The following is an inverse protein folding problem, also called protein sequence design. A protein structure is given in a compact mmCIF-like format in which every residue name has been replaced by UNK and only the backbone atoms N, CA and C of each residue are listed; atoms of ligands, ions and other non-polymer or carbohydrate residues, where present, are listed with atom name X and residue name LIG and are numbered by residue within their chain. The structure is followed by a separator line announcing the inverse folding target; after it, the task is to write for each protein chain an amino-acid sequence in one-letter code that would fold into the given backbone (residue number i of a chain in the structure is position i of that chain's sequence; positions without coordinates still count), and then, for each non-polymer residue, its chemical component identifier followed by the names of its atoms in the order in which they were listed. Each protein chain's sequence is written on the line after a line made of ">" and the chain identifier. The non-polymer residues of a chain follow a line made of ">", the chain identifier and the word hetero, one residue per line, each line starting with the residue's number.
data_IF_931582928242
#
_entry.id   IF_931582928242
#
_cell.length_a   1.000
_cell.length_b   1.000
_cell.length_c   1.000
_cell.angle_alpha   90.00
_cell.angle_beta   90.00
_cell.angle_gamma   90.00
#
_symmetry.space_group_name_H-M   'P 1'
#
loop_
_entity.id
_entity.type
_entity.pdbx_description
1 polymer ?
#
# COMPACT_ATOMS: atom_id res chain seq x y z
N UNK A 1 14.19 43.88 -6.56
CA UNK A 1 15.01 42.67 -6.29
C UNK A 1 13.91 41.81 -4.94
N UNK A 2 12.69 42.21 -5.10
CA UNK A 2 11.68 41.31 -3.63
C UNK A 2 11.20 40.48 -4.94
N UNK A 3 10.78 39.85 -6.21
CA UNK A 3 9.61 39.18 -6.45
C UNK A 3 10.29 38.28 -6.59
N UNK A 4 11.57 37.92 -6.75
CA UNK A 4 12.30 36.43 -6.68
C UNK A 4 12.09 35.64 -5.07
N UNK A 5 12.35 36.40 -3.77
CA UNK A 5 12.49 35.67 -2.78
C UNK A 5 10.76 35.49 -2.13
N UNK A 6 10.02 36.45 -2.90
CA UNK A 6 8.27 36.12 -2.68
C UNK A 6 7.75 34.83 -2.99
N UNK A 7 8.48 34.67 -4.94
CA UNK A 7 8.00 33.36 -5.39
C UNK A 7 8.62 32.32 -4.93
N UNK A 8 9.73 32.27 -4.12
CA UNK A 8 10.37 31.19 -3.43
C UNK A 8 9.66 30.83 -2.40
N UNK A 9 9.73 32.27 -1.16
CA UNK A 9 8.89 31.54 0.02
C UNK A 9 7.39 30.83 -0.20
N UNK A 10 6.66 31.45 -1.43
CA UNK A 10 5.56 31.09 -1.75
C UNK A 10 5.56 29.59 -2.37
N UNK A 11 6.79 28.88 -3.25
CA UNK A 11 6.57 27.74 -3.40
C UNK A 11 7.24 26.97 -2.71
N UNK A 12 7.98 27.19 -1.38
CA UNK A 12 8.41 26.38 -0.17
C UNK A 12 7.13 26.02 0.63
N UNK A 13 6.21 27.24 0.93
CA UNK A 13 4.42 26.99 1.14
C UNK A 13 3.79 26.08 0.83
N UNK A 14 3.53 26.21 -0.22
CA UNK A 14 2.83 25.29 -1.19
C UNK A 14 3.48 23.85 -0.77
N UNK A 15 4.67 23.97 -1.12
CA UNK A 15 5.09 22.68 -0.69
C UNK A 15 4.94 21.45 0.16
N UNK A 16 4.80 22.11 2.07
CA UNK A 16 4.45 22.06 2.81
C UNK A 16 3.18 22.12 2.99
N UNK A 17 2.29 22.94 2.26
CA UNK A 17 0.92 22.18 2.80
C UNK A 17 0.29 21.38 2.29
N UNK A 18 0.99 20.61 0.75
CA UNK A 18 0.58 19.97 -0.12
C UNK A 18 0.91 18.64 0.73
N UNK A 19 2.38 18.47 1.40
CA UNK A 19 2.69 17.56 2.26
C UNK A 19 2.10 17.35 3.56
N UNK A 20 1.82 18.40 4.37
CA UNK A 20 0.92 18.23 5.21
C UNK A 20 -0.59 17.67 5.03
N UNK A 21 -0.88 18.10 4.10
CA UNK A 21 -2.26 17.70 3.31
C UNK A 21 -2.80 16.51 3.29
N UNK A 22 -1.54 15.60 2.44
CA UNK A 22 -1.28 14.54 2.10
C UNK A 22 -0.88 13.71 3.22
N UNK A 23 -0.08 14.21 4.00
CA UNK A 23 0.16 13.84 6.01
C UNK A 23 -0.85 13.33 6.35
N UNK A 24 -1.80 14.65 6.59
CA UNK A 24 -3.37 14.36 7.27
C UNK A 24 -4.24 13.58 5.97
N UNK A 25 -3.84 13.31 5.05
CA UNK A 25 -5.42 12.27 4.36
C UNK A 25 -5.10 10.84 4.13
N UNK A 26 -3.46 10.79 4.92
CA UNK A 26 -2.86 9.60 5.25
C UNK A 26 -3.04 8.69 6.34
N UNK A 27 -2.73 9.71 7.13
CA UNK A 27 -3.71 9.46 8.34
C UNK A 27 -5.25 9.36 8.82
N UNK A 28 -5.90 10.12 7.69
CA UNK A 28 -7.72 9.64 7.85
C UNK A 28 -7.95 8.75 7.20
N UNK A 29 -6.88 8.52 6.25
CA UNK A 29 -7.20 6.72 5.79
C UNK A 29 -7.13 5.63 6.41
N UNK A 30 -5.75 6.08 7.14
CA UNK A 30 -6.01 4.87 8.35
C UNK A 30 -7.33 4.94 9.90
N UNK A 31 -7.54 5.76 9.59
CA UNK A 31 -8.37 5.99 11.07
C UNK A 31 -9.54 5.84 10.27
N UNK A 32 -10.08 5.82 8.85
CA UNK A 32 -11.39 5.50 8.35
C UNK A 32 -11.05 3.78 7.85
N UNK A 33 -9.94 3.66 7.51
CA UNK A 33 -10.32 2.67 6.83
C UNK A 33 -10.53 0.90 7.41
N UNK A 34 -10.47 1.02 8.75
CA UNK A 34 -11.68 0.21 9.81
C UNK A 34 -12.77 -0.07 9.66
N UNK A 35 -13.21 0.67 8.83
CA UNK A 35 -14.97 0.72 8.72
C UNK A 35 -15.23 0.69 7.05
N UNK A 36 -14.37 -0.25 6.87
CA UNK A 36 -14.80 0.01 5.22
C UNK A 36 -14.03 -1.74 5.01
N UNK A 37 -15.00 -2.13 4.60
CA UNK A 37 -14.45 -3.70 3.75
C UNK A 37 -14.19 -4.33 2.45
N UNK A 38 -12.58 -3.06 2.67
CA UNK A 38 -11.97 -2.83 1.29
C UNK A 38 -10.74 -4.17 1.14
N UNK A 39 -10.71 -5.40 2.20
CA UNK A 39 -10.16 -6.65 1.78
C UNK A 39 -10.53 -7.17 0.46
N UNK A 40 -11.04 -7.34 0.23
CA UNK A 40 -12.08 -8.20 -1.05
C UNK A 40 -12.16 -7.15 -2.40
N UNK A 41 -12.20 -7.79 -3.35
CA UNK A 41 -12.65 -7.58 -5.01
C UNK A 41 -11.94 -6.04 -5.56
N UNK A 42 -12.76 -5.88 -6.35
CA UNK A 42 -12.03 -4.45 -6.79
C UNK A 42 -11.34 -2.93 -5.76
N UNK A 43 -12.00 -3.08 -4.53
CA UNK A 43 -11.70 -2.32 -3.24
C UNK A 43 -10.50 -2.41 -3.42
N UNK A 44 -10.04 -3.95 -2.81
CA UNK A 44 -8.41 -4.14 -2.31
C UNK A 44 -7.60 -4.11 -3.28
N UNK A 45 -7.77 -4.03 -4.97
CA UNK A 45 -7.40 -3.44 -5.71
C UNK A 45 -6.99 -2.16 -5.48
N UNK A 46 -7.90 -0.87 -5.63
CA UNK A 46 -7.68 0.04 -5.39
C UNK A 46 -7.44 0.57 -4.33
N UNK A 47 -7.26 0.14 -3.64
CA UNK A 47 -6.11 0.16 -1.90
C UNK A 47 -4.84 0.10 -2.07
N UNK A 48 -3.96 -1.09 -2.65
CA UNK A 48 -3.23 -1.66 -2.86
C UNK A 48 -2.30 -0.95 -4.12
N UNK A 49 -2.95 -0.27 -4.96
CA UNK A 49 -2.12 0.40 -6.03
C UNK A 49 -2.30 2.15 -5.14
N UNK A 50 -3.17 2.74 -4.87
CA UNK A 50 -3.25 4.13 -4.09
C UNK A 50 -1.97 3.89 -3.10
N UNK A 51 -1.94 3.01 -2.20
CA UNK A 51 -0.96 3.05 -1.01
C UNK A 51 0.41 2.68 -2.07
N UNK A 52 0.62 2.00 -3.09
CA UNK A 52 1.82 1.78 -3.49
C UNK A 52 2.44 2.88 -4.41
N UNK A 53 1.53 3.67 -4.95
CA UNK A 53 1.82 4.81 -5.82
C UNK A 53 2.24 5.93 -5.25
N UNK A 54 1.34 6.02 -3.73
CA UNK A 54 1.59 7.05 -2.51
C UNK A 54 3.21 6.86 -2.13
N UNK A 55 3.52 5.56 -2.09
CA UNK A 55 4.97 5.54 -1.47
C UNK A 55 6.08 5.40 -2.50
N UNK A 56 6.02 5.50 -3.75
CA UNK A 56 6.39 5.57 -4.78
C UNK A 56 6.91 7.24 -5.46
N UNK A 57 5.70 7.92 -5.17
CA UNK A 57 5.46 9.66 -5.24
C UNK A 57 6.16 10.15 -4.16
N UNK A 58 5.99 9.88 -3.12
CA UNK A 58 6.64 10.42 -2.02
C UNK A 58 7.86 9.57 -1.85
N UNK A 59 8.63 9.03 -2.17
CA UNK A 59 9.92 8.80 -2.36
C UNK A 59 10.72 9.24 -3.29
N UNK A 60 9.92 9.47 -4.43
CA UNK A 60 10.36 10.16 -5.91
C UNK A 60 10.53 12.07 -5.46
N UNK A 61 9.58 12.52 -4.61
CA UNK A 61 9.21 13.88 -4.69
C UNK A 61 10.16 14.25 -3.66
N UNK A 62 10.14 13.25 -2.41
CA UNK A 62 11.34 13.62 -1.65
C UNK A 62 12.35 13.62 -2.16
N UNK A 63 13.02 12.63 -2.83
CA UNK A 63 14.38 12.97 -3.37
C UNK A 63 14.90 14.23 -3.82
N UNK A 64 13.37 14.34 -4.93
CA UNK A 64 14.06 15.66 -5.70
C UNK A 64 14.31 17.18 -5.07
N UNK A 65 13.21 17.02 -4.07
CA UNK A 65 13.21 18.30 -3.57
C UNK A 65 14.61 18.47 -2.57
N UNK A 66 14.54 17.42 -1.82
CA UNK A 66 15.93 17.12 -0.62
C UNK A 66 17.33 18.22 -1.99
N UNK A 67 17.51 17.30 -3.15
CA UNK A 67 18.61 17.51 -4.00
C UNK A 67 18.43 19.21 -4.37
N UNK A 68 17.22 19.22 -4.61
CA UNK A 68 17.36 20.66 -5.12
C UNK A 68 17.46 21.79 -3.95
N UNK A 69 16.76 21.39 -2.76
CA UNK A 69 17.23 22.44 -1.69
C UNK A 69 18.71 22.33 -1.41
N UNK A 70 19.68 21.24 -1.51
CA UNK A 70 20.94 20.89 -1.24
C UNK A 70 21.95 22.16 -2.13
N UNK A 71 21.32 21.59 -3.69
CA UNK A 71 21.73 22.42 -4.48
C UNK A 71 21.73 24.10 -4.70
N UNK A 72 20.54 24.64 -4.00
CA UNK A 72 20.26 25.75 -4.04
C UNK A 72 21.04 26.46 -2.47
N UNK A 73 21.38 25.24 -2.08
CA UNK A 73 21.63 26.51 -0.43
C UNK A 73 23.35 26.16 -0.68
N UNK A 74 24.18 25.09 -1.51
CA UNK A 74 25.32 25.09 -1.72
C UNK A 74 25.57 26.46 -2.52
N UNK A 75 25.19 26.76 -3.63
CA UNK A 75 25.26 27.93 -4.84
C UNK A 75 26.31 26.91 -5.67
N UNK A 76 26.13 27.47 -6.84
CA UNK A 76 26.14 27.08 -8.38
C UNK A 76 27.89 26.62 -8.68
N UNK A 77 28.65 27.27 -7.51
CA UNK A 77 30.29 27.20 -7.98
C UNK A 77 30.44 25.86 -6.51
N UNK A 78 30.01 25.47 -6.28
CA UNK A 78 30.52 24.25 -5.19
C UNK A 78 30.89 22.57 -6.02
N UNK A 79 31.75 22.31 -5.90
CA UNK A 79 32.50 21.04 -6.19
C UNK A 79 31.37 19.78 -5.54
N UNK A 80 30.83 19.12 -5.85
CA UNK A 80 29.82 18.32 -5.08
C UNK A 80 30.73 17.55 -4.17
N UNK A 81 30.80 17.76 -3.01
CA UNK A 81 31.03 17.37 -1.90
C UNK A 81 30.51 16.08 -1.40
N UNK A 82 31.79 15.40 -1.20
CA UNK A 82 31.81 13.60 -0.78
C UNK A 82 30.26 13.37 0.30
N UNK A 83 30.89 14.51 1.18
CA UNK A 83 29.13 14.42 2.04
C UNK A 83 27.45 15.05 1.17
N UNK A 84 27.44 15.34 0.04
CA UNK A 84 25.95 15.70 -0.64
C UNK A 84 26.03 14.39 -1.32
N UNK A 85 27.39 13.69 -1.71
CA UNK A 85 27.63 12.52 -2.44
C UNK A 85 27.12 11.13 -2.00
N UNK A 86 27.26 10.84 -0.85
CA UNK A 86 26.55 10.51 0.52
C UNK A 86 25.39 10.53 0.33
N UNK A 87 25.14 11.55 0.96
CA UNK A 87 23.63 11.59 1.00
C UNK A 87 22.43 11.33 -0.20
N UNK A 88 22.61 11.69 -1.64
CA UNK A 88 22.45 11.46 -2.52
C UNK A 88 22.01 9.38 -2.69
N UNK A 89 23.25 9.29 -2.45
CA UNK A 89 23.31 7.54 -2.28
C UNK A 89 22.62 7.18 -1.46
N UNK A 90 21.99 7.36 0.17
CA UNK A 90 21.75 6.99 1.21
C UNK A 90 20.08 7.42 0.41
N UNK A 91 19.53 8.46 -0.25
CA UNK A 91 18.59 8.70 -0.83
C UNK A 91 17.52 7.56 -1.40
N UNK A 92 18.73 7.55 -2.96
CA UNK A 92 18.42 6.54 -3.53
C UNK A 92 18.23 5.08 -3.17
N UNK A 93 19.37 4.61 -2.83
CA UNK A 93 19.17 3.74 -1.92
C UNK A 93 17.97 3.32 -0.83
N UNK A 94 17.86 3.91 -0.16
CA UNK A 94 16.26 3.66 0.51
C UNK A 94 15.43 3.86 -0.29
N UNK A 95 15.25 4.59 -1.45
CA UNK A 95 14.28 4.18 -2.27
C UNK A 95 13.88 3.41 -2.94
N UNK A 96 14.87 2.33 -3.60
CA UNK A 96 14.85 1.72 -4.01
C UNK A 96 14.48 0.39 -3.03
N UNK A 97 14.71 0.39 -2.18
CA UNK A 97 14.42 -0.34 -0.92
C UNK A 97 13.23 -0.30 -0.46
N UNK A 98 12.51 0.82 -0.47
CA UNK A 98 10.79 1.07 -0.26
C UNK A 98 10.18 0.65 -1.26
N UNK A 99 10.50 0.67 -2.42
CA UNK A 99 10.36 0.60 -4.56
C UNK A 99 10.07 -1.00 -4.44
N UNK A 100 11.22 -1.91 -3.45
CA UNK A 100 10.96 -3.32 -3.49
C UNK A 100 10.25 -3.95 -2.61
N UNK A 101 9.45 -3.18 -1.67
CA UNK A 101 8.34 -3.54 -0.92
C UNK A 101 6.97 -3.01 -1.85
N UNK A 102 7.19 -1.78 -2.63
CA UNK A 102 5.71 -1.52 -3.40
C UNK A 102 5.48 -2.56 -4.06
N UNK A 103 6.45 -2.45 -5.09
CA UNK A 103 6.51 -2.93 -6.16
C UNK A 103 5.99 -4.14 -6.82
N UNK A 104 6.12 -5.48 -5.52
CA UNK A 104 5.91 -6.76 -5.63
C UNK A 104 4.59 -6.81 -5.26
N UNK A 105 3.69 -6.33 -4.44
CA UNK A 105 1.88 -6.19 -4.38
C UNK A 105 1.60 -5.56 -5.46
N UNK A 106 2.49 -4.35 -6.04
CA UNK A 106 1.56 -3.36 -7.22
C UNK A 106 1.37 -4.17 -8.18
N UNK A 107 2.50 -5.15 -8.58
CA UNK A 107 2.65 -5.96 -9.82
C UNK A 107 1.65 -7.79 -10.11
N UNK A 108 1.52 -7.50 -8.80
CA UNK A 108 0.39 -9.09 -8.51
C UNK A 108 -1.03 -8.15 -8.50
N UNK A 109 -1.42 -7.76 -7.86
CA UNK A 109 -2.53 -6.74 -7.76
C UNK A 109 -2.88 -6.34 -9.39
N UNK A 110 -1.85 -5.92 -10.16
CA UNK A 110 -2.61 -5.82 -11.54
C UNK A 110 -2.71 -6.62 -12.63
N UNK A 111 -1.47 -7.59 -12.68
CA UNK A 111 -1.07 -8.41 -13.53
C UNK A 111 -1.22 -9.79 -13.36
N UNK A 112 -1.17 -9.69 -12.27
CA UNK A 112 -2.26 -11.62 -11.95
C UNK A 112 -3.14 -11.73 -12.57
N UNK A 113 -3.23 -13.38 -13.47
CA UNK A 113 -4.29 -13.64 -13.60
C UNK A 113 -5.59 -14.06 -12.55
N UNK A 114 -6.64 -14.16 -12.78
CA UNK A 114 -7.45 -14.62 -11.66
C UNK A 114 -7.58 -15.94 -12.06
N UNK A 115 -7.81 -16.70 -10.52
CA UNK A 115 -7.79 -18.20 -10.55
C UNK A 115 -9.43 -18.69 -10.43
N UNK A 116 -9.66 -19.24 -10.57
CA UNK A 116 -11.56 -19.92 -10.13
C UNK A 116 -10.81 -21.31 -9.69
N UNK A 117 -11.70 -21.65 -8.14
CA UNK A 117 -11.13 -23.40 -7.89
C UNK A 117 -12.51 -23.58 -7.11
N UNK A 118 -13.02 -24.41 -7.37
CA UNK A 118 -14.28 -25.36 -5.98
C UNK A 118 -13.18 -25.67 -5.10
N UNK A 119 -13.59 -25.77 -3.64
CA UNK A 119 -13.04 -26.54 -2.73
C UNK A 119 -14.36 -26.88 -1.56
N UNK A 120 -13.56 -28.17 -0.89
CA UNK A 120 -14.76 -28.14 -0.01
C UNK A 120 -13.98 -28.38 1.45
N UNK A 121 -12.88 -28.21 1.54
CA UNK A 121 -11.82 -28.25 2.20
C UNK A 121 -10.88 -26.85 2.54
N UNK A 122 -11.65 -26.45 3.59
CA UNK A 122 -10.68 -24.55 3.82
C UNK A 122 -10.88 -24.68 5.57
N UNK A 123 -10.04 -23.87 5.94
CA UNK A 123 -9.95 -23.29 7.23
C UNK A 123 -9.75 -22.07 7.40
N UNK A 124 -10.36 -21.33 8.40
CA UNK A 124 -10.39 -19.38 8.56
C UNK A 124 -9.22 -19.66 9.96
N UNK A 125 -8.58 -18.03 9.64
CA UNK A 125 -7.92 -17.96 10.57
C UNK A 125 -7.74 -16.08 10.55
N UNK A 126 -7.79 -15.87 11.82
CA UNK A 126 -7.78 -14.35 12.27
C UNK A 126 -6.69 -14.39 12.86
N UNK A 127 -5.51 -13.40 12.26
CA UNK A 127 -4.41 -12.61 12.96
C UNK A 127 -4.77 -11.51 13.58
N UNK A 128 -4.23 -10.94 14.35
CA UNK A 128 -3.95 -9.76 15.42
C UNK A 128 -2.86 -8.95 14.47
N UNK A 129 -3.35 -7.75 13.63
CA UNK A 129 -2.80 -7.00 12.89
C UNK A 129 -1.65 -6.48 13.82
N UNK A 130 -0.35 -7.06 13.38
CA UNK A 130 0.84 -6.67 14.05
C UNK A 130 1.00 -4.47 14.36
N UNK A 131 0.49 -4.28 13.09
CA UNK A 131 0.83 -2.57 13.13
C UNK A 131 -0.23 -2.11 13.94
N UNK A 132 -1.33 -2.66 14.91
CA UNK A 132 -2.25 -2.15 15.55
C UNK A 132 -3.11 -2.93 16.67
N UNK A 133 -2.86 -2.75 17.56
CA UNK A 133 -3.80 -3.74 18.63
C UNK A 133 -5.06 -3.19 18.19
N UNK A 134 -6.16 -4.76 18.74
CA UNK A 134 -7.53 -4.37 18.10
C UNK A 134 -7.80 -4.52 16.54
N UNK A 135 -7.19 -4.22 15.81
CA UNK A 135 -7.56 -5.18 14.65
C UNK A 135 -7.70 -6.39 14.43
N UNK A 136 -7.46 -6.73 13.35
CA UNK A 136 -7.62 -8.17 13.00
C UNK A 136 -7.86 -8.70 11.09
N UNK A 137 -6.78 -8.90 11.03
CA UNK A 137 -6.97 -9.71 9.55
C UNK A 137 -7.32 -11.12 9.24
N UNK A 138 -8.21 -11.70 8.71
CA UNK A 138 -8.83 -12.62 8.07
C UNK A 138 -8.71 -13.30 7.08
N UNK A 139 -8.38 -14.11 7.39
CA UNK A 139 -7.76 -15.30 6.02
C UNK A 139 -8.69 -16.33 5.47
N UNK A 140 -9.06 -16.89 4.88
CA UNK A 140 -9.17 -18.09 4.08
C UNK A 140 -8.23 -19.05 3.73
N UNK A 141 -8.07 -20.06 4.25
CA UNK A 141 -6.74 -21.09 3.88
C UNK A 141 -7.90 -22.33 2.95
N UNK A 142 -7.24 -22.80 1.98
CA UNK A 142 -7.74 -23.71 0.91
C UNK A 142 -6.52 -24.47 0.55
N UNK A 143 -6.51 -25.74 -0.71
CA UNK A 143 -5.91 -26.54 -1.52
C UNK A 143 -4.59 -26.21 -0.36
N UNK A 144 -4.11 -27.00 0.43
CA UNK A 144 -3.15 -27.39 1.26
C UNK A 144 -2.25 -26.30 1.46
N UNK A 145 -2.07 -25.18 0.62
CA UNK A 145 -1.16 -24.01 0.93
C UNK A 145 -1.76 -22.55 0.27
N UNK A 146 -3.13 -22.94 -0.06
CA UNK A 146 -3.39 -21.25 -0.89
C UNK A 146 -4.33 -20.40 0.38
N UNK A 147 -3.92 -19.30 0.41
CA UNK A 147 -4.52 -18.18 1.02
C UNK A 147 -4.94 -17.27 0.71
N UNK A 148 -6.36 -16.51 0.58
CA UNK A 148 -6.97 -15.24 0.63
C UNK A 148 -7.11 -14.35 1.71
N UNK A 149 -6.95 -12.95 1.36
CA UNK A 149 -7.65 -12.01 2.36
C UNK A 149 -9.15 -11.96 2.30
N UNK A 150 -9.81 -11.99 3.43
CA UNK A 150 -11.11 -11.94 3.36
C UNK A 150 -12.20 -10.49 4.30
N UNK A 151 -12.89 -10.22 4.28
CA UNK A 151 -13.80 -9.33 4.88
C UNK A 151 -14.52 -9.97 6.55
N UNK A 152 -14.42 -9.13 6.73
CA UNK A 152 -15.17 -9.90 8.55
C UNK A 152 -15.97 -10.61 8.28
N UNK A 153 -17.18 -9.66 7.53
CA UNK A 153 -18.19 -10.26 7.46
C UNK A 153 -18.30 -11.78 6.54
N UNK A 154 -17.51 -11.44 5.63
CA UNK A 154 -17.13 -13.06 4.97
C UNK A 154 -16.87 -13.73 5.51
N UNK A 155 -15.53 -13.93 6.66
CA UNK A 155 -15.48 -14.85 7.51
C UNK A 155 -16.36 -15.22 8.59
N UNK A 156 -17.08 -14.10 8.95
CA UNK A 156 -18.11 -14.86 9.97
C UNK A 156 -19.16 -15.22 9.38
N UNK A 157 -19.51 -15.39 8.30
CA UNK A 157 -20.71 -16.54 7.55
C UNK A 157 -20.01 -17.45 7.06
N UNK A 158 -18.55 -17.63 6.85
CA UNK A 158 -18.09 -19.08 6.59
C UNK A 158 -17.86 -19.71 7.97
N UNK A 159 -17.38 -19.19 9.08
CA UNK A 159 -17.51 -19.58 10.37
C UNK A 159 -18.14 -20.51 11.10
N UNK A 160 -20.32 -19.39 10.66
CA UNK A 160 -20.92 -20.23 11.34
C UNK A 160 -21.41 -21.43 10.57
N UNK A 161 -21.18 -22.02 9.37
CA UNK A 161 -21.55 -23.25 8.89
C UNK A 161 -20.39 -23.95 7.97
N UNK A 162 -20.19 -25.07 8.12
CA UNK A 162 -19.07 -26.14 7.62
C UNK A 162 -19.34 -26.92 6.38
N UNK A 163 -20.71 -26.85 6.32
CA UNK A 163 -21.06 -27.61 5.26
C UNK A 163 -20.94 -27.08 3.64
N UNK A 164 -20.15 -26.30 3.63
CA UNK A 164 -20.34 -25.55 1.91
C UNK A 164 -19.43 -25.81 1.17
N UNK A 165 -19.81 -26.25 0.09
CA UNK A 165 -18.70 -26.13 -0.87
C UNK A 165 -18.51 -24.37 -1.22
N UNK A 166 -16.88 -23.92 -1.56
CA UNK A 166 -16.93 -22.86 -2.09
C UNK A 166 -16.39 -23.04 -3.61
N UNK A 167 -16.76 -21.78 -4.15
CA UNK A 167 -16.29 -21.48 -5.56
C UNK A 167 -16.05 -19.95 -5.37
N UNK A 168 -14.37 -20.30 -5.93
CA UNK A 168 -13.42 -18.71 -5.29
C UNK A 168 -13.08 -18.53 -6.52
N UNK A 169 -12.88 -17.26 -6.52
CA UNK A 169 -12.40 -16.33 -8.00
C UNK A 169 -11.11 -15.62 -6.87
N UNK A 170 -9.95 -15.65 -7.76
CA UNK A 170 -8.76 -14.94 -6.36
C UNK A 170 -7.86 -14.76 -7.40
N UNK A 171 -6.81 -14.01 -6.88
CA UNK A 171 -5.49 -13.84 -7.54
C UNK A 171 -4.47 -14.18 -6.50
N UNK A 172 -3.56 -15.48 -6.53
CA UNK A 172 -3.55 -16.24 -5.76
C UNK A 172 -2.05 -15.40 -5.23
N UNK A 173 -1.00 -14.76 -5.77
CA UNK A 173 0.28 -13.89 -5.50
C UNK A 173 -0.55 -13.23 -4.52
N UNK A 174 -1.21 -12.48 -5.00
CA UNK A 174 -1.86 -10.71 -4.73
C UNK A 174 -2.78 -11.05 -2.92
N UNK A 175 -3.29 -12.51 -2.99
CA UNK A 175 -4.11 -12.51 -2.17
C UNK A 175 -5.49 -12.41 -1.77
N UNK A 176 -5.68 -11.77 -3.11
CA UNK A 176 -6.91 -11.04 -3.32
C UNK A 176 -8.17 -11.93 -3.74
N UNK A 177 -9.43 -11.76 -2.95
CA UNK A 177 -10.63 -12.56 -3.39
C UNK A 177 -11.46 -11.62 -3.84
N UNK A 178 -11.99 -12.21 -5.04
CA UNK A 178 -12.82 -11.84 -6.05
C UNK A 178 -14.09 -11.70 -5.95
N UNK A 179 -14.73 -13.30 -5.85
CA UNK A 179 -16.11 -13.38 -6.02
C UNK A 179 -15.86 -14.60 -5.51
N UNK A 180 -17.15 -15.10 -4.16
CA UNK A 180 -16.96 -16.08 -3.78
C UNK A 180 -18.34 -16.33 -3.43
N UNK A 181 -18.84 -17.98 -3.85
CA UNK A 181 -20.02 -18.63 -4.39
C UNK A 181 -19.90 -19.58 -2.95
N UNK A 182 -21.14 -19.44 -2.24
CA UNK A 182 -21.55 -20.45 -0.98
C UNK A 182 -22.22 -21.25 -1.66
N UNK A 183 -22.24 -22.77 -1.62
CA UNK A 183 -23.29 -23.66 -2.25
C UNK A 183 -23.32 -24.47 -0.98
N UNK A 184 -24.46 -25.03 -0.23
CA UNK A 184 -24.41 -26.33 0.15
C UNK A 184 -24.57 -27.20 -0.19
N UNK A 185 -23.98 -27.92 0.52
CA UNK A 185 -23.24 -29.45 0.29
C UNK A 185 -24.36 -30.89 -0.70
#
# INVERSE_FOLDING_TARGET
>A
MTQNTDNEIGQISLGLYLAFFGLLLGCAYFVVRPFFEWNEGYFAVFETIIICLFLIVFAIVGIINTIYICIKTKGASSSLDIGFLILILVMVGGSIFIGSFAIKPLYYTIFETKTTTTTYEYYLKSFENQKRAGAYEYYLYFDDDTRVKINKTTYQKLRLNNEYSLKLTYKPKAEILYDLQISLK
#
